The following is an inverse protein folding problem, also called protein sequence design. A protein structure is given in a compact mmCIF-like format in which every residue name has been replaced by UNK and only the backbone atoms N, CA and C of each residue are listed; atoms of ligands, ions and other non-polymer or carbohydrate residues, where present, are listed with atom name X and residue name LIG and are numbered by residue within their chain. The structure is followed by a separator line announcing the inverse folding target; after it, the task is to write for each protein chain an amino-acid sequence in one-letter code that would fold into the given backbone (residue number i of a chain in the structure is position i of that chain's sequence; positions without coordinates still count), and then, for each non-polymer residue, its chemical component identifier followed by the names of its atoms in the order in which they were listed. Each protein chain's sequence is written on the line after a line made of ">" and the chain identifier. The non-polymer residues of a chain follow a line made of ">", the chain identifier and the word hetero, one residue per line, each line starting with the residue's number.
data_IF_928196550456
#
_entry.id   IF_928196550456
#
_cell.length_a   1.000
_cell.length_b   1.000
_cell.length_c   1.000
_cell.angle_alpha   90.00
_cell.angle_beta   90.00
_cell.angle_gamma   90.00
#
_symmetry.space_group_name_H-M   'P 1'
#
loop_
_entity.id
_entity.type
_entity.pdbx_description
1 polymer ?
#
# COMPACT_ATOMS: atom_id res chain seq x y z
N UNK A 1 13.68 -3.84 -4.37
CA UNK A 1 13.50 -2.89 -3.54
C UNK A 1 13.77 -1.79 -3.38
N UNK A 2 13.07 -1.03 -3.08
CA UNK A 2 13.53 0.68 -3.32
C UNK A 2 14.58 1.15 -2.34
N UNK A 3 15.62 1.96 -3.51
CA UNK A 3 17.06 1.97 -3.06
C UNK A 3 17.04 3.75 -2.85
N UNK A 4 18.21 4.13 -1.35
CA UNK A 4 17.95 5.44 -1.45
C UNK A 4 18.39 6.69 -2.89
N UNK A 5 19.04 5.82 -3.99
CA UNK A 5 19.27 6.45 -5.20
C UNK A 5 18.20 6.71 -5.46
N UNK A 6 17.10 5.96 -5.73
CA UNK A 6 15.60 5.93 -6.03
C UNK A 6 15.30 7.38 -5.69
N UNK A 7 14.81 7.42 -4.20
CA UNK A 7 14.27 8.52 -3.46
C UNK A 7 14.78 9.78 -3.67
N UNK A 8 16.15 10.34 -3.68
CA UNK A 8 17.32 11.25 -4.51
C UNK A 8 16.98 11.35 -5.61
N UNK A 9 16.75 10.53 -6.67
CA UNK A 9 16.60 10.73 -7.73
C UNK A 9 14.82 11.34 -7.98
N UNK A 10 14.20 11.22 -7.38
CA UNK A 10 12.66 11.72 -7.28
C UNK A 10 12.67 12.60 -6.58
N UNK A 11 13.29 13.28 -5.53
CA UNK A 11 13.45 14.11 -4.98
C UNK A 11 14.11 15.59 -5.58
N UNK A 12 15.06 14.99 -7.06
CA UNK A 12 15.27 15.79 -7.95
C UNK A 12 14.48 15.82 -8.63
N UNK A 13 13.58 15.18 -9.37
CA UNK A 13 12.86 15.48 -10.42
C UNK A 13 11.46 16.02 -10.27
N UNK A 14 10.96 15.91 -8.64
CA UNK A 14 9.87 16.78 -7.78
C UNK A 14 10.27 16.88 -6.64
N UNK A 15 11.02 18.37 -6.46
CA UNK A 15 11.90 18.69 -5.65
C UNK A 15 10.47 19.43 -4.36
N UNK A 16 9.54 19.93 -5.26
CA UNK A 16 8.52 19.90 -4.19
C UNK A 16 7.04 18.92 -3.45
N UNK A 17 7.77 17.70 -4.22
CA UNK A 17 6.95 16.43 -3.53
C UNK A 17 7.25 16.13 -2.21
N UNK A 18 6.59 15.87 -1.34
CA UNK A 18 6.00 14.94 -0.13
C UNK A 18 6.81 13.54 -0.46
N UNK A 19 7.77 12.71 -0.01
CA UNK A 19 8.14 11.73 0.14
C UNK A 19 7.13 10.69 1.27
N UNK A 20 6.62 9.96 0.48
CA UNK A 20 5.71 8.70 1.83
C UNK A 20 6.47 7.29 1.44
N UNK A 21 6.86 6.38 2.18
CA UNK A 21 7.09 5.41 2.27
C UNK A 21 6.88 4.18 3.20
N UNK A 22 6.41 3.02 3.02
CA UNK A 22 6.15 2.00 3.76
C UNK A 22 7.25 1.75 4.82
N UNK A 23 6.80 1.26 6.53
CA UNK A 23 8.11 0.92 6.84
C UNK A 23 8.93 -0.51 6.60
N UNK A 24 8.33 -1.59 5.60
CA UNK A 24 8.63 -1.99 5.20
C UNK A 24 9.83 -2.05 3.91
N UNK A 25 10.46 -0.43 3.89
CA UNK A 25 11.10 -0.01 2.98
C UNK A 25 12.94 -0.18 4.39
N UNK A 26 13.85 -0.78 3.00
CA UNK A 26 15.32 -0.40 4.43
C UNK A 26 15.40 0.73 4.81
N UNK A 27 16.00 1.00 6.02
CA UNK A 27 16.48 2.26 7.00
C UNK A 27 16.81 3.20 6.39
N UNK A 28 18.06 3.09 5.35
CA UNK A 28 18.45 4.08 4.41
C UNK A 28 17.31 4.91 3.86
N UNK A 29 16.04 4.58 3.37
CA UNK A 29 15.35 4.65 2.29
C UNK A 29 14.33 5.93 3.57
N UNK A 30 13.77 5.05 4.60
CA UNK A 30 12.87 5.72 5.55
C UNK A 30 13.55 6.60 6.27
N UNK A 31 14.96 6.82 6.32
CA UNK A 31 15.99 8.19 6.79
C UNK A 31 15.62 9.32 5.73
N UNK A 32 15.28 8.97 4.73
CA UNK A 32 15.30 9.96 3.35
C UNK A 32 13.42 10.26 2.83
N UNK A 33 12.71 9.88 3.56
CA UNK A 33 11.64 9.99 3.48
C UNK A 33 10.68 11.01 5.06
N UNK A 34 9.58 11.83 3.94
CA UNK A 34 9.29 12.61 5.12
C UNK A 34 8.04 12.11 5.99
N UNK A 35 7.41 11.12 5.52
CA UNK A 35 6.70 9.81 6.13
C UNK A 35 6.77 8.36 6.19
N UNK A 36 6.63 7.98 7.12
CA UNK A 36 7.13 6.41 7.39
C UNK A 36 5.78 5.85 8.00
N UNK A 37 4.92 5.03 7.34
CA UNK A 37 3.65 4.36 7.58
C UNK A 37 2.67 3.20 6.55
N UNK A 38 2.00 2.86 7.36
CA UNK A 38 0.94 1.93 6.80
C UNK A 38 0.76 2.61 5.20
N UNK A 39 0.00 1.72 4.66
CA UNK A 39 -1.01 2.23 3.19
C UNK A 39 -1.67 3.20 3.98
N UNK A 40 -2.56 2.83 5.16
CA UNK A 40 -3.63 3.63 5.52
C UNK A 40 -3.06 4.97 6.34
N UNK A 41 -2.16 5.02 6.88
CA UNK A 41 -1.81 6.42 7.10
C UNK A 41 -1.08 6.95 5.89
N UNK A 42 -0.49 6.63 4.97
CA UNK A 42 0.02 7.29 3.72
C UNK A 42 -1.21 7.61 3.49
N UNK A 43 -2.54 7.01 3.32
CA UNK A 43 -3.33 7.61 2.77
C UNK A 43 -3.99 8.53 3.39
N UNK A 44 -4.38 8.54 4.91
CA UNK A 44 -5.02 9.38 5.17
C UNK A 44 -4.19 11.02 5.31
N UNK A 45 -2.44 11.03 5.78
CA UNK A 45 -1.57 11.81 5.25
C UNK A 45 -1.74 12.80 4.24
N UNK A 46 -2.50 12.20 2.92
CA UNK A 46 -2.86 12.32 1.93
C UNK A 46 -3.81 13.48 1.90
N UNK A 47 -4.85 12.71 2.66
CA UNK A 47 -5.86 13.30 2.82
C UNK A 47 -6.26 14.14 3.56
N UNK A 48 -5.55 14.15 4.55
CA UNK A 48 -5.36 15.64 5.30
C UNK A 48 -4.25 16.49 5.21
N UNK A 49 -3.48 16.50 4.23
CA UNK A 49 -2.46 17.34 3.82
C UNK A 49 -3.23 18.65 3.99
N UNK A 50 -2.66 19.91 3.73
CA UNK A 50 -2.72 21.38 3.17
C UNK A 50 -3.36 21.41 1.89
N UNK A 51 -3.98 22.58 1.29
CA UNK A 51 -4.07 22.36 0.27
C UNK A 51 -2.92 23.21 -0.84
N UNK A 52 -1.69 23.74 0.44
CA UNK A 52 -0.52 23.78 -0.78
C UNK A 52 0.41 23.06 -1.14
N UNK A 53 0.16 21.77 -0.34
CA UNK A 53 0.42 20.37 -0.11
C UNK A 53 -0.08 19.59 -1.59
N UNK A 54 0.38 19.79 -2.54
CA UNK A 54 -0.14 19.34 -4.05
C UNK A 54 0.64 17.84 -4.66
N UNK A 55 1.26 17.80 -4.10
CA UNK A 55 2.60 16.58 -4.79
C UNK A 55 3.25 15.63 -3.75
N UNK A 56 2.86 14.40 -4.50
CA UNK A 56 3.64 13.31 -3.13
C UNK A 56 4.16 12.26 -4.50
N UNK A 57 5.05 11.95 -3.46
CA UNK A 57 5.89 10.44 -4.18
C UNK A 57 5.86 9.28 -3.05
N UNK A 58 5.70 8.21 -3.65
CA UNK A 58 4.78 7.57 -2.90
C UNK A 58 6.53 6.20 -3.29
N UNK A 59 6.26 5.56 -1.99
CA UNK A 59 7.28 4.56 -2.14
C UNK A 59 6.90 3.07 -0.91
N UNK A 60 5.60 2.82 -2.42
CA UNK A 60 4.88 0.91 -1.92
C UNK A 60 4.65 0.87 -3.23
N UNK A 61 3.74 0.05 -2.99
CA UNK A 61 2.89 -0.77 -3.84
C UNK A 61 1.91 0.58 -5.09
N UNK A 62 2.00 0.16 -6.15
CA UNK A 62 1.61 0.96 -7.29
C UNK A 62 -0.23 1.10 -7.45
N UNK A 63 -0.75 0.18 -6.50
CA UNK A 63 -2.31 0.79 -6.69
C UNK A 63 -2.43 1.07 -5.46
N UNK A 64 -1.76 2.17 -3.93
CA UNK A 64 -1.85 2.87 -3.32
C UNK A 64 -1.83 4.16 -4.03
N UNK A 65 -0.96 4.25 -4.96
CA UNK A 65 -0.45 5.68 -5.69
C UNK A 65 -2.09 5.40 -6.83
N UNK A 66 -2.23 4.58 -7.33
CA UNK A 66 -3.30 4.81 -8.20
C UNK A 66 -5.05 4.93 -7.80
N UNK A 67 -5.39 4.54 -6.58
CA UNK A 67 -6.16 4.97 -5.55
C UNK A 67 -6.19 6.64 -5.01
N UNK A 68 -5.18 7.03 -4.55
CA UNK A 68 -4.76 8.46 -4.16
C UNK A 68 -5.09 9.10 -5.37
N UNK A 69 -4.56 9.26 -6.78
CA UNK A 69 -5.00 9.75 -8.23
C UNK A 69 -6.21 9.97 -8.53
N UNK A 70 -6.92 8.85 -7.55
CA UNK A 70 -8.51 8.85 -8.68
C UNK A 70 -9.43 9.29 -7.00
N UNK A 71 -9.30 9.42 -6.11
CA UNK A 71 -9.91 10.07 -4.61
C UNK A 71 -9.28 11.89 -4.88
N UNK A 72 -8.01 11.73 -4.88
CA UNK A 72 -7.97 13.11 -4.88
C UNK A 72 -7.18 13.87 -5.69
N UNK A 73 -8.08 14.05 -6.87
CA UNK A 73 -7.48 14.58 -8.65
C UNK A 73 -6.65 15.82 -8.48
N UNK A 74 -7.09 16.70 -7.56
CA UNK A 74 -6.38 18.04 -7.58
C UNK A 74 -4.92 18.32 -7.41
N UNK A 75 -3.83 16.92 -6.77
CA UNK A 75 -3.07 16.24 -6.13
C UNK A 75 -2.11 15.30 -7.29
N UNK A 76 -0.97 15.49 -7.13
CA UNK A 76 -0.15 14.96 -8.28
C UNK A 76 0.78 13.78 -7.24
N UNK A 77 0.45 12.49 -8.13
CA UNK A 77 1.39 11.58 -7.45
C UNK A 77 2.23 10.54 -8.61
N UNK A 78 3.63 10.46 -8.16
CA UNK A 78 4.12 9.79 -8.45
C UNK A 78 4.91 8.73 -7.56
N UNK A 79 5.48 7.89 -8.63
CA UNK A 79 6.19 6.34 -7.81
C UNK A 79 7.44 6.43 -7.48
N UNK A 80 8.27 6.28 -6.30
CA UNK A 80 9.59 6.30 -6.51
C UNK A 80 10.07 5.50 -7.40
N UNK A 81 9.91 4.41 -7.84
CA UNK A 81 10.07 4.07 -9.19
C UNK A 81 9.33 3.17 -10.16
N UNK A 82 9.48 2.71 -11.33
CA UNK A 82 8.41 2.55 -12.27
C UNK A 82 8.11 0.82 -12.09
N UNK A 83 8.64 0.04 -10.89
CA UNK A 83 8.11 -1.52 -10.70
C UNK A 83 7.86 -1.58 -9.13
N UNK A 84 6.85 -1.15 -8.89
CA UNK A 84 6.31 -1.13 -7.66
C UNK A 84 5.32 -2.55 -7.65
N UNK A 85 5.06 -3.48 -7.98
CA UNK A 85 4.50 -4.37 -8.24
C UNK A 85 4.37 -5.26 -7.63
N UNK A 86 2.97 -5.71 -6.86
CA UNK A 86 2.82 -7.12 -5.84
C UNK A 86 2.72 -8.03 -7.16
N UNK A 87 3.08 -8.57 -7.82
CA UNK A 87 2.26 -9.78 -8.52
C UNK A 87 1.33 -10.44 -8.05
N UNK A 88 1.51 -10.97 -6.42
CA UNK A 88 0.56 -11.72 -6.38
C UNK A 88 -0.75 -11.33 -5.74
N UNK A 89 -1.00 -9.72 -5.80
CA UNK A 89 -2.21 -9.11 -5.45
C UNK A 89 -2.94 -8.94 -7.01
N UNK A 90 -1.85 -8.86 -8.09
CA UNK A 90 -2.44 -8.77 -9.67
C UNK A 90 -2.64 -9.91 -10.15
N UNK A 91 -3.10 -11.16 -9.36
CA UNK A 91 -3.60 -12.26 -9.40
C UNK A 91 -5.36 -11.94 -9.70
N UNK A 92 -5.84 -11.35 -8.65
CA UNK A 92 -7.26 -10.70 -8.66
C UNK A 92 -7.62 -10.15 -10.16
N UNK A 93 -8.27 -10.46 -10.62
CA UNK A 93 -9.29 -9.97 -11.98
C UNK A 93 -10.64 -9.54 -12.11
N UNK A 94 -10.65 -8.69 -12.46
CA UNK A 94 -12.25 -8.81 -12.56
C UNK A 94 -12.97 -9.89 -13.15
N UNK A 95 -12.31 -10.57 -14.33
CA UNK A 95 -12.68 -11.68 -14.76
C UNK A 95 -13.35 -13.03 -13.34
N UNK A 96 -11.70 -12.99 -12.77
CA UNK A 96 -11.70 -13.92 -11.95
C UNK A 96 -12.87 -13.72 -10.68
N UNK A 97 -13.03 -12.77 -10.25
CA UNK A 97 -13.44 -12.05 -9.65
C UNK A 97 -15.71 -12.48 -9.62
N UNK A 98 -15.51 -12.13 -11.15
CA UNK A 98 -17.16 -12.22 -11.33
C UNK A 98 -17.12 -14.08 -11.60
N UNK A 99 -16.18 -15.16 -11.75
CA UNK A 99 -16.46 -16.17 -11.95
C UNK A 99 -16.37 -16.46 -10.72
N UNK A 100 -15.83 -16.20 -9.45
CA UNK A 100 -16.27 -17.16 -7.56
C UNK A 100 -17.55 -16.45 -7.76
N UNK A 101 -17.91 -15.23 -8.15
CA UNK A 101 -19.09 -14.50 -7.51
C UNK A 101 -20.68 -15.70 -8.18
N UNK A 102 -20.22 -15.84 -9.18
CA UNK A 102 -20.95 -16.57 -10.00
C UNK A 102 -21.39 -18.38 -9.69
N UNK A 103 -20.30 -19.26 -9.14
CA UNK A 103 -19.85 -20.19 -8.75
C UNK A 103 -19.59 -20.31 -7.44
N UNK A 104 -20.44 -19.56 -6.05
CA UNK A 104 -20.59 -19.45 -4.60
C UNK A 104 -20.78 -20.70 -3.94
N UNK A 105 -21.57 -21.07 -4.69
CA UNK A 105 -21.93 -22.58 -4.18
C UNK A 105 -20.98 -24.07 -4.63
N UNK A 106 -20.40 -23.49 -5.32
CA UNK A 106 -19.37 -25.02 -5.48
C UNK A 106 -18.16 -24.75 -4.63
N UNK A 107 -17.98 -23.94 -4.24
CA UNK A 107 -17.07 -23.37 -3.07
C UNK A 107 -15.51 -23.90 -3.32
N UNK A 108 -15.44 -23.95 -4.50
CA UNK A 108 -14.17 -23.89 -5.41
C UNK A 108 -12.93 -23.51 -4.51
N UNK A 109 -12.99 -22.24 -4.41
CA UNK A 109 -12.13 -21.33 -3.62
C UNK A 109 -12.53 -21.06 -1.78
N UNK A 110 -13.31 -22.11 -1.29
CA UNK A 110 -13.53 -21.97 0.38
C UNK A 110 -12.36 -21.64 0.54
N UNK A 111 -12.23 -20.60 1.41
CA UNK A 111 -10.74 -20.58 2.52
C UNK A 111 -10.63 -21.29 3.64
N UNK A 112 -10.43 -22.56 4.24
CA UNK A 112 -10.43 -23.41 5.18
C UNK A 112 -9.20 -23.46 5.85
N UNK A 113 -9.13 -23.14 7.32
CA UNK A 113 -8.29 -23.38 8.14
C UNK A 113 -8.44 -24.32 9.12
N UNK A 114 -7.47 -25.24 9.30
CA UNK A 114 -8.06 -26.59 10.51
C UNK A 114 -8.04 -25.51 11.92
N UNK A 115 -8.94 -26.65 12.57
CA UNK A 115 -9.67 -25.83 13.35
C UNK A 115 -8.46 -25.97 15.19
N UNK A 116 -7.45 -26.64 14.74
CA UNK A 116 -6.48 -26.61 15.55
C UNK A 116 -5.51 -25.29 15.73
N UNK A 117 -5.25 -24.75 14.21
CA UNK A 117 -4.72 -23.63 13.71
C UNK A 117 -5.13 -22.81 13.85
N UNK A 118 -6.59 -22.52 13.39
CA UNK A 118 -7.03 -21.40 13.26
C UNK A 118 -7.28 -20.78 15.50
N UNK A 119 -7.45 -21.57 15.88
CA UNK A 119 -7.54 -21.71 17.68
C UNK A 119 -6.41 -20.94 18.39
N UNK A 120 -5.32 -21.26 17.74
CA UNK A 120 -3.86 -20.66 17.73
C UNK A 120 -3.35 -19.25 17.21
N UNK A 121 -4.23 -19.65 16.33
CA UNK A 121 -3.64 -18.55 15.61
C UNK A 121 -4.16 -16.80 15.89
N UNK A 122 -5.51 -17.27 16.45
CA UNK A 122 -6.47 -16.58 16.65
C UNK A 122 -6.08 -15.75 18.31
N UNK A 123 -5.65 -16.34 19.07
CA UNK A 123 -5.15 -16.17 20.42
C UNK A 123 -4.05 -14.15 20.02
N UNK A 124 -3.38 -14.63 19.39
CA UNK A 124 -1.82 -13.35 19.21
C UNK A 124 -3.09 -12.33 18.34
N UNK A 125 -3.88 -12.75 17.50
CA UNK A 125 -4.33 -11.79 16.53
C UNK A 125 -5.29 -10.85 17.46
N UNK A 126 -6.23 -11.63 18.28
CA UNK A 126 -6.96 -10.92 19.49
C UNK A 126 -6.34 -10.14 20.26
N UNK A 127 -5.10 -10.46 20.72
CA UNK A 127 -4.38 -9.60 21.61
C UNK A 127 -3.75 -8.34 20.87
N UNK A 128 -3.41 -8.30 19.90
CA UNK A 128 -2.91 -7.66 18.74
C UNK A 128 -4.25 -6.08 18.69
N UNK A 129 -5.39 -6.69 18.23
CA UNK A 129 -6.63 -5.91 18.32
C UNK A 129 -6.73 -5.13 19.58
N UNK A 130 -6.42 -5.89 20.80
CA UNK A 130 -6.67 -5.04 22.30
C UNK A 130 -5.82 -3.61 22.34
N UNK A 131 -4.35 -3.85 21.83
CA UNK A 131 -3.67 -2.92 21.88
C UNK A 131 -3.69 -1.33 20.79
N UNK A 132 -4.41 -1.98 20.03
CA UNK A 132 -4.20 -0.94 18.54
C UNK A 132 -5.50 -0.20 18.50
#
# INVERSE_FOLDING_TARGET
>A
QIKPEHVIQSKKDHPNAKVLVHPECIREVRNLSDVVGSTSYMYNTVKNSSSTEKEFIIGTESGLMERMAQDFPDKRFYLVMNKLVCYNMKKNTIELVKYVLEHLDEKMFEVKVPSDIAKKALIPIERMLEFS
#
